data_IF_837939468372
#
_entry.id   IF_837939468372
#
_cell.length_a   1.000
_cell.length_b   1.000
_cell.length_c   1.000
_cell.angle_alpha   90.00
_cell.angle_beta   90.00
_cell.angle_gamma   90.00
#
_symmetry.space_group_name_H-M   'P 1'
#
loop_
_entity.id
_entity.type
_entity.pdbx_description
1 polymer ?
#
# COMPACT_ATOMS: atom_id res chain seq x y z
N UNK A 1 -28.07 1.63 3.25
CA UNK A 1 -27.97 1.41 4.58
C UNK A 1 -26.46 0.96 4.94
N UNK A 2 -26.17 1.19 6.30
CA UNK A 2 -24.93 1.29 7.03
C UNK A 2 -24.95 0.83 8.44
N UNK A 3 -24.12 -0.47 8.17
CA UNK A 3 -23.91 -1.01 9.63
C UNK A 3 -22.95 -0.59 10.76
N UNK A 4 -21.97 -0.09 10.00
CA UNK A 4 -20.39 0.79 10.63
C UNK A 4 -21.18 1.81 11.73
N UNK A 5 -20.75 1.63 13.12
CA UNK A 5 -20.52 2.66 13.96
C UNK A 5 -19.11 3.65 13.97
N UNK A 6 -19.60 4.74 13.87
CA UNK A 6 -20.96 5.61 14.12
C UNK A 6 -22.32 5.46 13.08
N UNK A 7 -22.22 4.99 12.29
CA UNK A 7 -23.35 4.27 10.77
C UNK A 7 -22.88 5.56 9.85
N UNK A 8 -23.64 5.23 8.88
CA UNK A 8 -23.39 6.38 7.58
C UNK A 8 -22.53 4.91 6.39
N UNK A 9 -21.99 5.77 5.51
CA UNK A 9 -21.05 5.24 4.38
C UNK A 9 -19.50 5.29 4.67
N UNK A 10 -18.60 4.70 4.46
CA UNK A 10 -17.50 4.66 4.03
C UNK A 10 -17.19 5.65 3.36
N UNK A 11 -16.77 6.34 2.99
CA UNK A 11 -16.44 7.76 2.12
C UNK A 11 -14.86 7.56 1.76
N UNK A 12 -14.35 6.81 2.53
CA UNK A 12 -12.79 6.01 1.98
C UNK A 12 -12.56 5.05 1.15
N UNK A 13 -13.91 3.88 0.89
CA UNK A 13 -13.93 3.20 -0.28
C UNK A 13 -14.92 3.62 -1.01
N UNK A 14 -15.68 4.81 -1.50
CA UNK A 14 -16.24 4.96 -2.45
C UNK A 14 -15.59 5.30 -3.99
N UNK A 15 -14.52 4.87 -3.97
CA UNK A 15 -13.85 5.54 -5.65
C UNK A 15 -13.77 3.88 -6.79
N UNK A 16 -13.85 4.54 -7.57
CA UNK A 16 -13.69 3.29 -8.60
C UNK A 16 -13.20 2.04 -8.94
N UNK A 17 -11.84 1.96 -8.38
CA UNK A 17 -11.05 1.07 -8.28
C UNK A 17 -11.79 0.07 -7.42
N UNK A 18 -12.10 -1.07 -7.92
CA UNK A 18 -12.77 -2.34 -7.25
C UNK A 18 -13.73 -2.55 -6.77
N UNK A 19 -14.68 -1.05 -7.04
CA UNK A 19 -15.30 -0.82 -5.85
C UNK A 19 -16.27 -2.07 -5.71
N UNK A 20 -16.81 -2.10 -4.17
CA UNK A 20 -16.65 -3.68 -3.54
C UNK A 20 -18.82 -3.21 -3.41
N UNK A 21 -19.92 -2.86 -4.39
CA UNK A 21 -20.81 -2.73 -4.61
C UNK A 21 -21.76 -3.79 -3.49
N UNK A 22 -22.73 -3.44 -2.58
CA UNK A 22 -23.45 -3.91 -2.27
C UNK A 22 -23.07 -4.72 -0.86
N UNK A 23 -21.70 -4.25 -0.58
CA UNK A 23 -20.79 -4.52 0.74
C UNK A 23 -21.14 -3.34 2.01
N UNK A 24 -21.64 -3.79 3.19
CA UNK A 24 -22.02 -3.05 4.22
C UNK A 24 -20.67 -1.68 4.03
N UNK A 25 -21.23 -0.30 4.28
CA UNK A 25 -20.17 0.82 4.59
C UNK A 25 -20.10 1.17 3.06
N UNK A 26 -19.97 0.36 2.00
CA UNK A 26 -19.76 0.91 0.40
C UNK A 26 -20.36 1.91 -0.15
N UNK A 27 -21.55 2.04 -0.03
CA UNK A 27 -23.08 2.56 -0.13
C UNK A 27 -23.25 2.56 -1.57
N UNK A 28 -24.09 3.37 -2.45
CA UNK A 28 -24.88 2.57 -3.66
C UNK A 28 -24.19 2.03 -4.66
N UNK A 29 -23.05 3.55 -5.13
CA UNK A 29 -22.43 3.27 -6.70
C UNK A 29 -21.23 4.15 -6.11
N UNK A 30 -20.09 4.12 -7.09
CA UNK A 30 -18.48 4.59 -6.86
C UNK A 30 -19.27 6.46 -6.84
N UNK A 31 -19.11 7.21 -5.85
CA UNK A 31 -19.00 8.69 -5.60
C UNK A 31 -20.19 8.82 -5.28
N UNK A 32 -21.43 7.65 -4.75
CA UNK A 32 -22.60 7.82 -4.61
C UNK A 32 -22.52 9.01 -3.03
N UNK A 33 -21.71 9.69 -2.94
CA UNK A 33 -21.67 10.20 -1.31
C UNK A 33 -21.36 11.91 -1.64
N UNK A 34 -21.66 12.87 -1.34
CA UNK A 34 -20.92 14.25 -1.82
C UNK A 34 -19.55 14.30 -1.91
N UNK A 35 -19.14 14.20 -1.18
CA UNK A 35 -17.56 14.21 -0.50
C UNK A 35 -16.77 13.69 -1.40
N UNK A 36 -17.07 12.19 -1.48
CA UNK A 36 -16.53 11.77 -2.79
C UNK A 36 -16.63 11.93 -4.21
N UNK A 37 -18.10 12.22 -4.38
CA UNK A 37 -18.32 12.59 -5.75
C UNK A 37 -17.18 13.91 -6.04
N UNK A 38 -17.37 15.18 -5.10
CA UNK A 38 -16.84 16.23 -4.98
C UNK A 38 -15.07 16.03 -5.33
N UNK A 39 -14.40 15.08 -4.45
CA UNK A 39 -13.08 14.93 -5.08
C UNK A 39 -13.10 13.86 -6.26
N UNK A 40 -13.43 13.18 -6.78
CA UNK A 40 -13.81 12.44 -8.04
C UNK A 40 -14.23 13.67 -8.93
N UNK A 41 -14.91 14.15 -8.74
CA UNK A 41 -15.40 15.58 -9.70
C UNK A 41 -13.45 16.84 -9.78
N UNK A 42 -13.29 16.78 -8.67
CA UNK A 42 -11.99 17.42 -9.16
C UNK A 42 -10.86 17.28 -9.84
N UNK A 43 -10.51 15.75 -9.51
CA UNK A 43 -8.73 15.03 -9.98
C UNK A 43 -9.41 15.41 -11.54
N UNK A 44 -10.50 14.80 -12.02
CA UNK A 44 -10.86 14.48 -13.23
C UNK A 44 -11.14 15.74 -13.99
N UNK A 45 -11.13 16.90 -13.70
CA UNK A 45 -11.13 18.15 -13.68
C UNK A 45 -9.40 19.13 -13.74
N UNK A 46 -8.86 18.76 -12.49
CA UNK A 46 -7.24 19.23 -13.12
C UNK A 46 -6.35 18.27 -13.45
N UNK A 47 -6.38 18.77 -14.20
CA UNK A 47 -5.10 17.71 -15.44
C UNK A 47 -3.91 17.58 -14.85
N UNK A 48 -3.61 18.71 -14.27
CA UNK A 48 -2.35 19.55 -13.90
C UNK A 48 -1.90 18.85 -12.15
N UNK A 49 -2.80 17.80 -11.66
CA UNK A 49 -2.16 17.25 -10.85
C UNK A 49 -1.68 16.11 -11.43
N UNK A 50 0.16 16.01 -10.48
CA UNK A 50 0.67 15.18 -11.25
C UNK A 50 1.66 14.15 -9.89
N UNK A 51 0.98 13.90 -9.06
CA UNK A 51 0.96 13.37 -7.68
C UNK A 51 0.11 13.28 -6.56
N UNK A 52 -0.33 12.03 -5.85
CA UNK A 52 -1.62 11.81 -5.00
C UNK A 52 -0.50 11.73 -3.80
N UNK A 53 -1.46 12.18 -2.44
CA UNK A 53 -0.77 11.54 -1.21
C UNK A 53 -2.15 11.93 -0.10
N UNK A 54 -2.20 10.34 0.07
CA UNK A 54 -3.19 9.99 1.04
C UNK A 54 -2.93 10.02 2.26
N UNK A 55 -3.29 10.36 3.21
CA UNK A 55 -3.43 10.09 4.93
C UNK A 55 -4.54 9.14 5.16
N UNK A 56 -4.02 7.98 5.64
CA UNK A 56 -4.93 6.71 6.31
C UNK A 56 -4.20 5.88 6.90
N UNK A 57 -4.70 4.22 6.95
CA UNK A 57 -3.95 3.68 7.79
C UNK A 57 -3.10 2.37 6.45
N UNK A 58 -3.40 2.67 5.61
CA UNK A 58 -2.31 1.92 4.84
C UNK A 58 -1.02 3.08 4.10
N UNK A 59 0.32 2.45 3.70
CA UNK A 59 1.17 3.01 3.19
C UNK A 59 1.87 2.44 2.48
N UNK A 60 2.03 3.32 1.05
CA UNK A 60 2.51 2.84 0.08
C UNK A 60 4.06 2.97 -0.04
N UNK A 61 4.54 3.74 0.58
CA UNK A 61 5.80 3.69 0.84
C UNK A 61 6.31 2.68 1.73
N UNK A 62 6.23 1.78 2.32
CA UNK A 62 5.99 0.28 3.11
C UNK A 62 6.02 -0.63 1.84
N UNK A 63 4.52 -0.75 1.74
CA UNK A 63 4.04 -1.44 0.85
C UNK A 63 3.31 -1.27 -0.29
N UNK A 64 3.89 -1.55 -1.55
CA UNK A 64 3.61 -0.34 -2.82
C UNK A 64 1.95 -0.89 -2.86
N UNK A 65 1.52 -0.08 -3.65
CA UNK A 65 0.02 -0.11 -4.41
C UNK A 65 -0.42 -2.20 -4.36
N UNK A 66 -1.28 -2.97 -3.59
CA UNK A 66 -1.12 -3.62 -4.02
C UNK A 66 -1.99 -4.30 -5.44
N UNK A 67 -1.87 -5.35 -5.82
CA UNK A 67 -2.35 -5.99 -7.25
C UNK A 67 -3.80 -6.41 -6.92
N UNK A 68 -4.68 -6.14 -7.62
CA UNK A 68 -6.00 -6.36 -7.73
C UNK A 68 -6.77 -7.45 -7.48
N UNK A 69 -7.34 -7.70 -6.92
CA UNK A 69 -8.46 -9.18 -6.58
C UNK A 69 -7.82 -10.03 -7.14
N UNK A 70 -6.84 -11.11 -6.37
CA UNK A 70 -7.32 -12.42 -6.60
C UNK A 70 -8.51 -12.86 -6.56
N UNK A 71 -9.46 -12.90 -7.66
CA UNK A 71 -11.18 -13.15 -7.44
C UNK A 71 -11.26 -14.70 -6.52
N UNK A 72 -11.95 -15.30 -6.59
CA UNK A 72 -11.79 -16.31 -5.86
C UNK A 72 -11.53 -17.68 -6.50
N UNK A 73 -11.15 -17.40 -7.66
CA UNK A 73 -10.65 -18.43 -8.75
C UNK A 73 -8.96 -18.60 -8.51
N UNK A 74 -8.93 -19.57 -8.22
CA UNK A 74 -7.88 -20.73 -7.93
C UNK A 74 -6.63 -20.56 -8.96
N UNK A 75 -5.83 -19.47 -8.84
CA UNK A 75 -5.08 -19.51 -10.11
C UNK A 75 -4.24 -20.76 -10.87
N UNK A 76 -4.03 -21.78 -9.89
CA UNK A 76 -3.60 -22.79 -10.13
C UNK A 76 -4.69 -23.35 -10.44
N UNK A 77 -5.73 -23.71 -10.93
CA UNK A 77 -6.75 -24.21 -11.03
C UNK A 77 -7.98 -23.61 -11.78
N UNK A 78 -7.69 -23.11 -13.54
CA UNK A 78 -8.57 -22.65 -14.03
C UNK A 78 -9.02 -22.94 -14.90
N UNK A 79 -10.23 -23.35 -15.24
CA UNK A 79 -10.88 -23.98 -16.45
C UNK A 79 -11.17 -22.93 -17.32
N UNK A 80 -10.67 -22.93 -18.50
CA UNK A 80 -11.42 -22.20 -19.87
C UNK A 80 -12.77 -22.65 -20.19
N UNK A 81 -13.09 -21.45 -20.73
CA UNK A 81 -14.85 -21.48 -20.83
C UNK A 81 -14.79 -22.00 -22.20
N UNK A 82 -16.04 -22.74 -22.79
CA UNK A 82 -15.70 -23.73 -24.39
C UNK A 82 -15.52 -22.59 -25.32
N UNK A 83 -16.27 -21.35 -25.19
CA UNK A 83 -16.19 -20.38 -26.10
C UNK A 83 -14.77 -19.86 -26.32
N UNK A 84 -14.37 -19.86 -25.47
CA UNK A 84 -12.70 -19.56 -24.86
C UNK A 84 -11.58 -20.31 -25.61
N UNK A 85 -11.54 -21.42 -25.66
CA UNK A 85 -11.26 -22.55 -25.42
C UNK A 85 -9.96 -22.76 -26.54
N UNK A 86 -11.24 -22.64 -27.84
CA UNK A 86 -10.37 -22.29 -29.22
C UNK A 86 -9.52 -21.51 -29.48
N UNK A 87 -9.30 -19.85 -28.46
CA UNK A 87 -8.43 -18.94 -28.94
C UNK A 87 -6.50 -19.16 -28.77
N UNK A 88 -7.20 -20.10 -27.64
CA UNK A 88 -5.34 -20.05 -26.90
C UNK A 88 -5.17 -21.72 -27.13
N UNK A 89 -5.92 -22.64 -27.86
CA UNK A 89 -5.49 -24.10 -27.80
C UNK A 89 -5.58 -25.22 -26.49
N UNK A 90 -6.54 -23.97 -25.86
CA UNK A 90 -6.74 -24.91 -24.54
C UNK A 90 -8.24 -26.33 -24.41
N UNK A 91 -7.71 -26.47 -23.92
CA UNK A 91 -8.91 -27.94 -23.51
C UNK A 91 -9.88 -27.63 -22.54
N UNK A 92 -10.95 -27.50 -22.74
CA UNK A 92 -12.12 -26.33 -22.05
C UNK A 92 -12.24 -27.94 -20.82
N UNK A 93 -12.50 -28.83 -20.38
CA UNK A 93 -12.05 -30.28 -19.71
C UNK A 93 -11.12 -30.16 -18.77
N UNK A 94 -9.66 -29.78 -19.25
CA UNK A 94 -8.62 -29.89 -18.79
C UNK A 94 -8.61 -29.00 -17.12
N UNK A 95 -8.36 -29.04 -16.01
CA UNK A 95 -7.65 -27.13 -15.01
C UNK A 95 -6.41 -27.41 -15.41
N UNK A 96 -6.20 -25.44 -15.37
CA UNK A 96 -4.88 -25.21 -16.01
C UNK A 96 -4.39 -24.12 -14.70
N UNK A 97 -2.81 -24.09 -14.33
CA UNK A 97 -2.66 -22.83 -13.94
C UNK A 97 -2.20 -21.83 -15.08
N UNK A 98 -2.10 -20.66 -14.11
CA UNK A 98 -1.71 -19.34 -14.88
C UNK A 98 -0.66 -19.40 -15.54
N UNK A 99 0.58 -20.27 -15.36
CA UNK A 99 1.54 -20.43 -16.16
C UNK A 99 1.55 -20.95 -17.66
N UNK A 100 0.71 -22.05 -17.12
CA UNK A 100 0.45 -23.58 -18.72
C UNK A 100 -0.26 -22.38 -19.36
N UNK A 101 -1.49 -21.60 -18.96
CA UNK A 101 -2.37 -20.55 -19.98
C UNK A 101 -1.55 -19.55 -20.71
N UNK A 102 -0.43 -18.26 -20.08
CA UNK A 102 0.62 -17.73 -20.47
C UNK A 102 1.09 -18.38 -21.19
N UNK A 103 1.43 -19.35 -21.68
CA UNK A 103 2.35 -20.27 -22.38
C UNK A 103 1.19 -20.61 -23.71
N UNK A 104 0.40 -21.08 -23.10
CA UNK A 104 -0.56 -21.85 -24.38
C UNK A 104 -0.78 -20.28 -25.16
N UNK A 105 -1.16 -18.99 -24.65
CA UNK A 105 -1.87 -17.82 -25.08
C UNK A 105 -0.47 -16.67 -25.97
N UNK A 106 1.11 -17.49 -25.43
CA UNK A 106 2.15 -17.05 -26.61
C UNK A 106 2.04 -17.84 -27.46
N UNK A 107 2.25 -19.50 -27.50
CA UNK A 107 2.34 -19.97 -28.81
C UNK A 107 1.15 -19.77 -29.55
N UNK A 108 -0.31 -19.15 -29.32
CA UNK A 108 -1.19 -19.19 -29.89
C UNK A 108 -1.74 -17.80 -31.06
N UNK A 109 -0.88 -16.48 -30.26
CA UNK A 109 -0.97 -15.00 -30.68
C UNK A 109 -0.23 -14.50 -31.48
N UNK A 110 -0.35 -14.03 -32.39
CA UNK A 110 0.44 -13.33 -32.89
C UNK A 110 2.15 -12.66 -33.01
N UNK A 111 2.73 -12.53 -33.05
CA UNK A 111 4.05 -12.53 -32.91
C UNK A 111 4.21 -10.89 -32.28
N UNK A 112 4.73 -10.84 -31.48
CA UNK A 112 4.64 -9.08 -31.29
C UNK A 112 3.78 -8.59 -30.08
N UNK A 113 2.66 -9.43 -29.85
CA UNK A 113 1.33 -8.47 -28.79
C UNK A 113 2.14 -9.39 -27.35
N UNK A 114 2.49 -8.43 -26.43
CA UNK A 114 2.67 -8.43 -25.03
C UNK A 114 1.14 -9.22 -24.47
N UNK A 115 2.02 -10.88 -24.40
CA UNK A 115 0.44 -11.52 -23.16
C UNK A 115 1.43 -11.60 -21.98
N UNK A 116 1.01 -11.33 -20.72
CA UNK A 116 0.86 -10.84 -19.56
C UNK A 116 -0.44 -11.91 -19.10
N UNK A 117 -0.38 -11.50 -17.26
CA UNK A 117 -1.33 -12.62 -16.37
C UNK A 117 -2.24 -11.44 -16.60
N UNK A 118 -2.41 -10.40 -17.19
CA UNK A 118 -3.40 -9.75 -16.99
C UNK A 118 -4.42 -9.38 -17.45
N UNK A 119 -3.53 -9.50 -19.57
CA UNK A 119 -4.58 -9.86 -20.56
C UNK A 119 -5.49 -10.93 -20.32
N UNK A 120 -4.75 -12.50 -20.13
CA UNK A 120 -4.95 -13.62 -19.69
C UNK A 120 -6.24 -13.23 -18.41
N UNK A 121 -6.08 -13.33 -17.64
CA UNK A 121 -7.57 -13.27 -16.59
C UNK A 121 -8.04 -11.75 -17.19
N UNK A 122 -7.85 -11.44 -17.70
CA UNK A 122 -9.02 -10.06 -18.23
C UNK A 122 -10.34 -10.65 -19.42
N UNK A 123 -9.30 -11.95 -19.95
CA UNK A 123 -9.75 -12.42 -21.12
C UNK A 123 -10.72 -13.86 -20.56
N UNK A 124 -10.18 -14.23 -19.53
CA UNK A 124 -10.59 -15.03 -19.17
C UNK A 124 -11.86 -15.18 -18.05
N UNK A 125 -12.22 -13.75 -17.91
CA UNK A 125 -12.76 -13.10 -16.74
C UNK A 125 -12.77 -13.62 -15.27
N UNK A 126 -11.95 -13.67 -15.09
CA UNK A 126 -11.35 -13.95 -13.90
C UNK A 126 -10.87 -12.72 -12.85
N UNK A 127 -11.82 -11.74 -13.45
CA UNK A 127 -12.05 -10.34 -12.76
C UNK A 127 -10.44 -9.37 -12.99
N UNK A 128 -10.62 -8.18 -12.93
CA UNK A 128 -9.48 -7.42 -13.24
C UNK A 128 -8.14 -7.36 -12.27
N UNK A 129 -7.30 -8.59 -12.71
CA UNK A 129 -5.97 -8.67 -11.98
C UNK A 129 -4.83 -7.25 -12.49
N UNK A 130 -5.22 -6.33 -11.96
CA UNK A 130 -5.00 -5.04 -11.85
C UNK A 130 -3.58 -4.80 -10.72
N UNK A 131 -2.42 -5.27 -11.89
CA UNK A 131 -1.39 -5.69 -10.95
C UNK A 131 -0.62 -4.21 -11.18
N UNK A 132 0.51 -3.67 -10.20
CA UNK A 132 1.31 -2.41 -10.20
C UNK A 132 2.20 -2.91 -11.47
N UNK A 133 2.49 -2.18 -12.18
CA UNK A 133 3.62 -2.60 -13.80
C UNK A 133 4.93 -2.44 -12.42
N UNK A 134 5.48 -3.73 -13.16
CA UNK A 134 6.81 -3.65 -13.15
C UNK A 134 7.99 -3.02 -12.83
N UNK A 135 7.66 -1.58 -14.40
CA UNK A 135 8.10 -0.43 -14.22
C UNK A 135 8.07 0.62 -13.16
N UNK A 136 6.37 0.97 -12.89
CA UNK A 136 6.40 1.84 -11.39
C UNK A 136 7.18 0.77 -9.99
N UNK A 137 7.15 -0.36 -9.86
CA UNK A 137 7.15 -0.93 -8.76
C UNK A 137 8.87 -0.51 -8.39
N UNK A 138 9.69 -0.12 -9.44
CA UNK A 138 10.85 0.09 -9.52
C UNK A 138 10.97 1.49 -8.45
N UNK A 139 10.29 2.53 -8.56
CA UNK A 139 10.63 4.06 -8.08
C UNK A 139 9.35 3.82 -6.47
N UNK A 140 8.83 2.89 -6.65
CA UNK A 140 7.66 2.55 -5.22
C UNK A 140 9.07 1.36 -4.02
N UNK A 141 10.04 1.04 -4.60
CA UNK A 141 11.18 -0.01 -4.17
C UNK A 141 11.80 0.82 -3.57
N UNK A 142 12.84 1.75 -4.79
CA UNK A 142 13.68 2.57 -3.88
C UNK A 142 12.82 4.08 -2.92
N UNK A 143 12.00 4.76 -3.43
CA UNK A 143 11.39 5.11 -2.40
C UNK A 143 10.87 4.88 -0.85
N UNK A 144 10.52 3.56 -0.44
CA UNK A 144 10.57 2.55 0.58
C UNK A 144 12.02 2.85 1.35
N UNK A 145 13.01 2.07 0.57
CA UNK A 145 14.03 2.21 1.14
C UNK A 145 14.23 3.68 2.06
N UNK A 146 14.16 4.95 0.53
CA UNK A 146 14.24 6.01 1.38
C UNK A 146 13.55 6.34 2.54
N UNK A 147 12.53 5.97 2.30
CA UNK A 147 11.15 6.19 3.40
C UNK A 147 11.64 5.68 5.25
N UNK A 148 12.47 4.34 5.27
CA UNK A 148 12.99 3.47 5.72
C UNK A 148 13.96 4.08 7.15
N UNK A 149 14.81 4.89 5.70
CA UNK A 149 16.15 5.84 6.54
C UNK A 149 15.52 7.18 7.06
N UNK A 150 14.27 7.54 6.63
CA UNK A 150 13.61 8.78 6.89
C UNK A 150 13.28 8.43 8.27
N UNK A 151 12.74 7.63 8.31
CA UNK A 151 11.72 6.91 9.70
C UNK A 151 12.65 6.67 10.73
N UNK A 152 13.78 6.11 10.54
CA UNK A 152 15.11 6.18 10.99
C UNK A 152 16.05 7.03 11.81
N UNK A 153 15.51 7.62 10.91
CA UNK A 153 16.20 9.28 11.08
C UNK A 153 15.92 10.69 11.91
N UNK A 154 14.44 10.10 12.02
CA UNK A 154 13.01 11.04 12.89
C UNK A 154 12.43 9.93 14.87
N UNK A 155 13.69 9.04 13.97
CA UNK A 155 13.43 8.13 15.23
C UNK A 155 11.94 7.97 15.59
N UNK A 156 11.40 7.62 14.40
CA UNK A 156 9.75 7.24 14.07
C UNK A 156 10.08 5.67 13.51
N UNK A 157 10.94 4.32 13.77
CA UNK A 157 11.23 3.64 13.92
C UNK A 157 10.69 2.45 14.48
N UNK A 158 10.00 3.69 15.74
CA UNK A 158 9.66 1.97 16.91
C UNK A 158 8.31 1.25 16.28
N UNK A 159 8.39 0.03 17.32
CA UNK A 159 7.73 -0.90 16.85
C UNK A 159 6.26 -0.74 16.97
N UNK A 160 5.13 -0.64 15.88
CA UNK A 160 4.40 0.03 15.61
C UNK A 160 3.06 -1.19 15.07
N UNK A 161 1.97 -1.36 14.96
CA UNK A 161 0.89 -2.12 14.07
C UNK A 161 1.50 -2.13 12.71
N UNK A 162 1.47 -2.76 12.06
CA UNK A 162 1.80 -2.77 10.57
C UNK A 162 0.42 -1.90 10.03
N UNK A 163 0.73 -1.25 9.34
CA UNK A 163 0.05 -0.50 8.23
C UNK A 163 -1.26 -1.69 7.84
N UNK A 164 -2.46 -0.94 7.24
CA UNK A 164 -3.51 -1.22 7.80
C UNK A 164 -3.57 -2.00 6.02
N UNK A 165 -4.06 -2.93 5.52
CA UNK A 165 -3.74 -3.49 4.22
C UNK A 165 -4.90 -2.22 3.71
N UNK A 166 -4.53 -1.88 2.23
CA UNK A 166 -5.62 -1.35 1.24
C UNK A 166 -7.08 -1.87 1.28
N UNK A 167 -7.89 -0.68 1.07
CA UNK A 167 -9.31 -1.29 1.04
C UNK A 167 -9.67 -1.00 -0.88
N UNK A 168 -10.39 -2.05 -1.39
CA UNK A 168 -11.15 -1.79 -2.65
C UNK A 168 -11.83 -0.86 -2.28
N UNK A 169 -12.12 0.62 -3.83
CA UNK A 169 -12.32 1.13 -4.01
C UNK A 169 -12.05 2.28 -3.07
N UNK A 170 -10.83 2.14 -2.58
CA UNK A 170 -9.76 3.46 -2.11
C UNK A 170 -9.24 4.46 -3.33
N UNK A 171 -8.96 5.23 -2.73
CA UNK A 171 -8.98 6.30 -3.51
C UNK A 171 -7.66 6.55 -4.32
N UNK A 172 -6.14 6.15 -3.18
CA UNK A 172 -5.18 5.86 -3.26
C UNK A 172 -4.81 5.33 -4.60
N UNK A 173 -6.14 3.87 -4.48
CA UNK A 173 -5.80 3.06 -5.95
C UNK A 173 -6.49 3.46 -6.99
N UNK A 174 -7.60 4.40 -7.05
CA UNK A 174 -8.09 4.87 -8.18
C UNK A 174 -6.95 5.84 -8.60
N UNK A 175 -6.55 6.75 -8.18
CA UNK A 175 -5.33 7.19 -8.48
C UNK A 175 -4.02 6.70 -9.00
N UNK A 176 -3.53 5.77 -8.89
CA UNK A 176 -2.68 4.40 -9.14
C UNK A 176 -3.49 4.27 -10.57
N UNK A 177 -4.25 3.17 -10.12
CA UNK A 177 -4.72 2.94 -11.23
C UNK A 177 -5.59 3.27 -12.52
N UNK A 178 -6.60 4.13 -12.26
CA UNK A 178 -6.97 4.90 -13.24
C UNK A 178 -6.69 6.21 -13.61
N UNK A 179 -6.27 6.97 -12.82
CA UNK A 179 -5.46 8.36 -13.01
C UNK A 179 -4.22 8.48 -13.74
N UNK A 180 -3.74 6.79 -13.29
CA UNK A 180 -1.99 6.91 -13.44
C UNK A 180 -1.38 7.52 -12.86
N UNK A 181 -1.76 8.24 -11.48
CA UNK A 181 -0.87 9.11 -10.90
C UNK A 181 0.12 8.59 -10.17
N UNK A 182 1.45 8.70 -10.04
CA UNK A 182 1.99 8.62 -8.67
C UNK A 182 1.30 8.50 -7.20
N UNK A 183 1.06 7.38 -6.86
CA UNK A 183 0.47 7.53 -5.56
C UNK A 183 0.45 6.91 -4.41
N UNK A 184 0.73 7.57 -3.01
CA UNK A 184 1.13 7.12 -1.91
C UNK A 184 0.58 7.54 -1.04
N UNK A 185 0.04 6.93 -0.11
CA UNK A 185 -0.70 6.28 1.17
C UNK A 185 0.47 6.33 2.18
N UNK A 186 0.04 7.25 3.49
CA UNK A 186 1.02 7.11 4.34
C UNK A 186 0.14 7.32 5.76
N UNK A 187 0.62 6.22 6.61
CA UNK A 187 -0.09 5.82 7.81
C UNK A 187 0.69 6.64 8.67
N UNK A 188 0.68 8.12 9.09
CA UNK A 188 1.10 9.02 10.24
C UNK A 188 1.23 8.30 11.29
N UNK A 189 0.21 7.98 11.80
CA UNK A 189 0.48 7.09 13.69
C UNK A 189 -0.64 6.17 13.15
N UNK A 190 0.17 4.54 14.15
CA UNK A 190 -0.90 3.88 14.60
C UNK A 190 -0.73 3.09 15.77
N UNK A 191 -0.96 2.16 16.41
CA UNK A 191 -1.07 2.42 17.93
C UNK A 191 0.59 1.58 17.70
N UNK A 192 1.38 1.79 19.04
CA UNK A 192 2.19 1.20 19.37
C UNK A 192 1.98 -0.49 19.58
N UNK A 193 3.24 -1.36 18.74
CA UNK A 193 2.85 -2.41 19.50
C UNK A 193 3.05 -2.93 20.78
N UNK A 194 1.61 -3.76 21.62
CA UNK A 194 2.05 -4.02 22.50
C UNK A 194 3.14 -4.40 22.84
N UNK A 195 4.23 -4.04 23.55
CA UNK A 195 5.21 -4.62 24.50
C UNK A 195 5.04 -5.86 25.02
N UNK A 196 5.37 -6.63 24.75
CA UNK A 196 5.22 -8.12 25.44
C UNK A 196 5.84 -7.75 26.54
N UNK A 197 5.47 -7.14 27.86
CA UNK A 197 6.26 -7.39 29.02
C UNK A 197 6.88 -8.90 28.84
N UNK A 198 8.48 -8.26 28.70
CA UNK A 198 8.85 -9.94 28.69
C UNK A 198 8.59 -10.42 30.26
N UNK A 199 8.10 -10.79 30.51
CA UNK A 199 7.80 -11.84 31.67
C UNK A 199 9.23 -11.63 32.17
N UNK A 200 9.59 -11.36 33.68
CA UNK A 200 10.52 -11.41 34.03
C UNK A 200 10.94 -12.63 33.91
N UNK A 201 12.40 -12.79 33.47
CA UNK A 201 13.05 -14.51 33.45
C UNK A 201 12.33 -15.67 33.82
N UNK A 202 11.63 -16.16 33.13
CA UNK A 202 10.24 -17.04 34.18
C UNK A 202 11.45 -18.13 33.92
N UNK A 203 11.72 -19.31 34.36
CA UNK A 203 12.09 -20.75 34.48
C UNK A 203 11.19 -20.86 33.32
N UNK A 204 12.59 -21.37 32.14
CA UNK A 204 12.09 -21.92 31.10
C UNK A 204 12.00 -23.39 31.30
N UNK A 205 10.86 -23.89 30.59
CA UNK A 205 10.97 -25.82 30.84
C UNK A 205 12.27 -26.69 30.74
N UNK A 206 13.02 -25.83 29.89
CA UNK A 206 14.42 -26.26 29.86
C UNK A 206 15.16 -26.50 30.68
N UNK A 207 15.12 -24.98 31.47
CA UNK A 207 15.84 -24.94 32.75
C UNK A 207 15.48 -26.23 34.31
N UNK A 208 13.85 -25.72 34.32
CA UNK A 208 13.04 -26.31 35.21
C UNK A 208 13.91 -28.14 34.94
N UNK A 209 13.70 -28.60 33.57
CA UNK A 209 14.36 -29.95 33.78
C UNK A 209 15.46 -30.78 34.17
N UNK A 210 16.44 -29.31 34.61
CA UNK A 210 17.79 -29.58 35.01
C UNK A 210 17.81 -29.35 36.17
N UNK A 211 16.78 -28.11 36.81
CA UNK A 211 16.91 -28.27 38.81
C UNK A 211 16.91 -29.33 39.67
N UNK A 212 17.10 -29.07 40.48
CA UNK A 212 16.68 -29.98 41.24
C UNK A 212 15.43 -29.49 42.35
N UNK A 213 14.87 -30.79 43.08
CA UNK A 213 13.74 -30.07 43.50
C UNK A 213 14.00 -29.30 44.99
N UNK A 214 14.98 -28.71 45.36
CA UNK A 214 15.56 -28.09 46.59
C UNK A 214 15.66 -26.47 45.47
N UNK A 215 16.60 -26.98 44.61
CA UNK A 215 16.55 -25.27 43.61
C UNK A 215 15.34 -24.64 43.44
N UNK A 216 14.11 -25.63 43.07
CA UNK A 216 12.70 -25.37 42.78
C UNK A 216 12.15 -24.71 43.84
N UNK A 217 12.43 -25.12 44.77
CA UNK A 217 11.81 -24.69 45.98
C UNK A 217 12.60 -23.32 46.61
N UNK A 218 14.08 -23.40 46.08
CA UNK A 218 14.80 -22.20 46.97
C UNK A 218 13.97 -20.89 45.91
N UNK A 219 13.84 -21.13 44.75
CA UNK A 219 12.59 -19.91 43.79
C UNK A 219 12.20 -18.83 45.02
N UNK A 220 11.09 -19.44 45.44
CA UNK A 220 10.01 -18.75 46.66
C UNK A 220 8.21 -19.10 45.45
N UNK A 221 7.91 -18.89 46.33
CA UNK A 221 6.46 -18.50 45.73
C UNK A 221 6.17 -17.78 44.41
N UNK A 222 6.57 -16.69 44.66
CA UNK A 222 6.36 -15.31 43.55
C UNK A 222 6.51 -15.59 41.86
N UNK A 223 7.92 -16.42 42.15
CA UNK A 223 8.49 -16.52 40.75
C UNK A 223 7.91 -18.29 40.30
N UNK A 224 7.50 -19.13 41.05
CA UNK A 224 6.86 -20.04 40.60
C UNK A 224 5.55 -19.60 40.25
N UNK A 225 4.95 -19.14 41.19
CA UNK A 225 3.79 -18.59 40.47
C UNK A 225 3.25 -17.81 39.04
N UNK A 226 4.68 -17.02 39.12
CA UNK A 226 4.80 -16.43 37.63
C UNK A 226 5.34 -17.47 36.68
N UNK A 227 6.40 -18.50 36.96
CA UNK A 227 6.39 -19.59 36.07
C UNK A 227 5.33 -20.51 35.82
N UNK A 228 4.38 -21.32 36.53
CA UNK A 228 3.00 -21.17 36.61
C UNK A 228 2.17 -20.96 35.07
N UNK A 229 1.94 -19.56 35.78
CA UNK A 229 1.01 -18.45 35.08
C UNK A 229 1.61 -18.70 33.16
N UNK A 230 3.09 -18.60 32.87
CA UNK A 230 3.54 -18.38 31.26
C UNK A 230 3.66 -19.47 30.98
N UNK A 231 3.46 -20.66 31.58
CA UNK A 231 3.65 -22.00 31.26
C UNK A 231 2.65 -22.96 31.09
N UNK A 232 1.61 -22.06 31.24
CA UNK A 232 -0.14 -23.17 31.00
C UNK A 232 -0.23 -23.85 31.64
N UNK A 233 0.04 -24.09 33.22
CA UNK A 233 -0.62 -24.70 33.99
C UNK A 233 -2.15 -24.71 33.86
N UNK A 234 -2.71 -25.67 34.85
CA UNK A 234 -4.24 -25.06 34.72
C UNK A 234 -4.39 -23.96 36.23
N UNK A 235 -5.81 -22.86 36.05
CA UNK A 235 -6.00 -21.73 37.07
C UNK A 235 -5.24 -21.70 38.71
N UNK A 236 -6.02 -23.66 38.67
CA UNK A 236 -6.33 -24.40 40.30
C UNK A 236 -4.93 -24.69 40.05
N UNK A 237 -4.08 -24.77 39.89
CA UNK A 237 -2.56 -25.12 40.27
C UNK A 237 -1.65 -24.05 40.84
N UNK A 238 -2.07 -24.02 42.05
CA UNK A 238 -1.07 -22.92 43.10
C UNK A 238 0.44 -23.03 42.38
N UNK A 239 1.31 -21.97 43.32
CA UNK A 239 2.86 -21.86 43.35
C UNK A 239 2.76 -23.19 45.08
N UNK A 240 2.12 -23.14 45.90
CA UNK A 240 2.38 -23.83 47.03
C UNK A 240 1.47 -24.84 46.66
N UNK A 241 0.69 -25.33 45.83
CA UNK A 241 0.40 -26.96 45.42
C UNK A 241 1.99 -27.43 44.33
N UNK A 242 2.43 -27.02 44.04
CA UNK A 242 3.53 -27.09 42.88
C UNK A 242 4.96 -27.57 44.43
N UNK A 243 4.88 -26.54 44.83
CA UNK A 243 5.75 -26.68 45.95
C UNK A 243 6.15 -28.24 46.92
N UNK A 244 4.61 -28.54 47.37
CA UNK A 244 4.88 -29.63 47.91
C UNK A 244 3.91 -30.63 47.21
N UNK A 245 4.04 -30.74 45.83
CA UNK A 245 3.94 -32.01 45.56
C UNK A 245 5.41 -32.29 44.83
N UNK A 246 6.41 -31.42 45.09
CA UNK A 246 8.32 -31.55 44.94
C UNK A 246 8.39 -32.08 46.37
N UNK A 247 8.23 -31.09 47.27
CA UNK A 247 8.57 -32.13 48.52
C UNK A 247 8.01 -32.89 49.01
N UNK A 248 6.98 -33.81 48.93
CA UNK A 248 6.18 -34.78 49.21
C UNK A 248 6.50 -35.57 47.84
N UNK A 249 7.31 -35.93 47.10
CA UNK A 249 8.11 -36.81 46.04
C UNK A 249 6.25 -37.21 45.22
N UNK A 250 5.59 -36.42 45.10
CA UNK A 250 4.76 -36.93 43.99
C UNK A 250 4.64 -36.32 42.47
N UNK A 251 5.35 -35.54 42.95
CA UNK A 251 6.30 -35.22 41.26
C UNK A 251 7.59 -34.82 40.93
N UNK A 252 8.56 -35.08 40.13
CA UNK A 252 9.89 -34.57 40.12
C UNK A 252 9.31 -32.86 38.91
N UNK A 253 10.66 -32.18 39.39
CA UNK A 253 11.27 -31.19 38.60
C UNK A 253 10.87 -31.45 36.96
N UNK A 254 11.47 -32.71 36.87
CA UNK A 254 11.61 -33.50 35.29
C UNK A 254 10.07 -34.14 35.01
N UNK A 255 9.55 -34.27 35.52
CA UNK A 255 8.13 -34.74 35.13
C UNK A 255 7.19 -33.54 35.28
N UNK A 256 7.34 -32.81 35.70
CA UNK A 256 6.94 -31.36 35.72
C UNK A 256 6.77 -30.36 34.59
N UNK A 257 8.25 -30.79 33.76
CA UNK A 257 8.69 -29.89 32.70
C UNK A 257 8.29 -30.37 31.41
N UNK A 258 8.10 -31.99 31.33
CA UNK A 258 7.71 -32.85 30.77
C UNK A 258 6.19 -32.71 30.60
N UNK A 259 5.55 -32.46 31.56
CA UNK A 259 4.07 -32.11 31.48
C UNK A 259 3.85 -31.09 30.81
N UNK A 260 4.19 -30.06 31.08
CA UNK A 260 4.35 -28.28 31.08
C UNK A 260 4.81 -28.58 28.99
N UNK A 261 5.68 -29.33 28.81
CA UNK A 261 6.26 -29.12 27.20
C UNK A 261 5.01 -30.14 26.78
N UNK A 262 3.95 -30.86 27.39
CA UNK A 262 2.85 -31.72 26.58
C UNK A 262 2.07 -30.77 26.21
N UNK A 263 1.56 -29.78 27.23
CA UNK A 263 0.88 -29.00 27.14
C UNK A 263 1.04 -27.80 26.40
N UNK A 264 0.40 -27.50 25.52
CA UNK A 264 0.79 -26.14 24.55
C UNK A 264 0.70 -24.66 25.43
N UNK A 265 1.78 -24.30 25.60
CA UNK A 265 1.46 -22.81 26.03
C UNK A 265 0.49 -22.76 25.56
N UNK A 266 -0.74 -21.68 26.80
CA UNK A 266 -2.03 -21.61 26.48
C UNK A 266 -1.63 -19.89 25.24
N UNK A 267 -2.05 -20.94 23.92
CA UNK A 267 -2.01 -19.94 22.72
C UNK A 267 -2.54 -18.89 23.50
N UNK A 268 -1.79 -17.37 23.50
CA UNK A 268 -2.61 -16.44 23.71
C UNK A 268 -3.91 -16.05 22.82
N UNK A 269 -5.17 -16.25 23.46
CA UNK A 269 -6.20 -16.54 23.48
C UNK A 269 -6.26 -16.56 21.93
N UNK A 270 -6.33 -17.89 21.22
CA UNK A 270 -6.95 -18.47 19.67
C UNK A 270 -7.73 -17.44 19.75
N UNK A 271 -7.69 -16.52 18.67
CA UNK A 271 -8.22 -14.77 18.15
C UNK A 271 -8.24 -13.83 18.76
N UNK A 272 -7.29 -13.27 19.33
CA UNK A 272 -6.79 -12.04 20.42
C UNK A 272 -6.45 -11.16 19.13
N UNK A 273 -7.22 -10.29 18.29
CA UNK A 273 -6.76 -9.41 17.79
C UNK A 273 -5.48 -8.61 18.35
N UNK A 274 -4.24 -8.69 17.53
CA UNK A 274 -3.06 -7.75 17.94
C UNK A 274 -3.58 -6.51 18.51
N UNK A 275 -4.72 -5.88 17.41
CA UNK A 275 -5.04 -4.36 17.78
C UNK A 275 -5.78 -4.47 19.43
N UNK A 276 -6.23 -5.19 19.12
CA UNK A 276 -6.95 -5.31 21.00
C UNK A 276 -6.19 -5.12 22.11
N UNK A 277 -4.98 -6.30 21.77
CA UNK A 277 -3.87 -5.89 22.98
C UNK A 277 -3.25 -4.43 22.56
N UNK A 278 -3.33 -4.02 21.87
CA UNK A 278 -2.41 -2.86 21.57
C UNK A 278 -3.54 -1.78 22.13
N UNK A 279 -4.53 -1.62 21.81
CA UNK A 279 -5.38 -0.67 22.22
C UNK A 279 -5.61 -0.92 23.99
N UNK A 280 -5.65 -1.81 24.52
CA UNK A 280 -5.67 -2.37 26.21
C UNK A 280 -4.29 -1.65 26.42
N UNK A 281 -2.90 -1.65 25.82
CA UNK A 281 -1.62 -1.52 26.81
C UNK A 281 -1.73 -0.08 26.04
N UNK A 282 -2.25 0.79 25.55
CA UNK A 282 -2.30 2.13 24.91
C UNK A 282 -2.98 2.83 25.85
N UNK A 283 -4.31 2.25 26.28
CA UNK A 283 -5.10 2.47 27.00
C UNK A 283 -4.73 2.87 28.48
N UNK A 284 -3.87 1.95 28.78
CA UNK A 284 -3.51 1.87 30.24
C UNK A 284 -2.36 2.33 30.36
N UNK A 285 -1.48 2.76 29.29
CA UNK A 285 0.03 3.81 30.16
C UNK A 285 -0.83 5.04 29.71
N UNK A 286 -1.37 5.89 28.86
CA UNK A 286 -1.65 6.80 28.89
C UNK A 286 -2.25 7.97 29.71
N UNK A 287 -2.28 8.93 30.50
CA UNK A 287 -3.16 9.42 31.39
C UNK A 287 -4.86 9.46 30.87
N UNK A 288 -4.70 9.97 30.07
CA UNK A 288 -6.15 10.04 28.98
C UNK A 288 -6.87 8.67 28.68
N UNK A 289 -6.39 7.75 28.95
CA UNK A 289 -7.02 6.21 29.34
C UNK A 289 -8.30 6.19 27.80
N UNK A 290 -8.03 6.39 26.16
CA UNK A 290 -9.05 6.63 25.87
C UNK A 290 -9.15 5.84 24.77
N UNK A 291 -8.38 4.80 24.09
CA UNK A 291 -8.54 4.27 23.93
C UNK A 291 -9.35 2.37 23.65
N UNK A 292 -10.09 2.43 25.16
CA UNK A 292 -10.47 1.72 25.25
C UNK A 292 -11.63 2.09 26.99
N UNK A 293 -12.83 1.55 26.63
CA UNK A 293 -13.59 1.74 27.91
C UNK A 293 -14.03 0.68 28.71
N UNK A 294 -13.78 0.57 30.04
CA UNK A 294 -14.40 -0.55 30.95
C UNK A 294 -15.76 -0.63 30.46
N UNK A 295 -15.95 -2.22 30.72
CA UNK A 295 -17.48 -2.51 30.33
C UNK A 295 -17.81 -1.99 31.21
N UNK A 296 -19.85 -1.55 31.48
CA UNK A 296 -20.53 -1.24 32.17
C UNK A 296 -21.52 -1.70 32.10
N UNK A 297 -22.56 -2.38 32.79
CA UNK A 297 -24.39 -2.85 32.92
C UNK A 297 -24.46 -1.39 32.71
N UNK A 298 -25.67 -1.35 31.92
CA UNK A 298 -26.17 -0.38 31.14
C UNK A 298 -27.56 -0.74 30.62
N UNK A 299 -29.02 -0.32 31.14
CA UNK A 299 -30.69 -0.48 31.16
C UNK A 299 -30.92 0.84 29.67
N UNK A 300 -30.48 -0.14 29.16
CA UNK A 300 -31.13 0.61 27.78
C UNK A 300 -32.63 0.80 27.51
N UNK A 301 -33.42 1.65 27.20
CA UNK A 301 -34.95 2.24 27.39
C UNK A 301 -35.81 0.87 26.35
N UNK A 302 -34.69 0.35 25.23
CA UNK A 302 -35.60 -0.74 24.40
C UNK A 302 -34.62 -1.98 24.50
N UNK A 303 -33.49 -2.21 24.41
CA UNK A 303 -32.61 -3.62 24.54
C UNK A 303 -32.86 -4.11 25.80
N UNK A 304 -33.46 -3.65 27.12
CA UNK A 304 -33.01 -3.73 28.29
C UNK A 304 -31.80 -3.47 28.98
N UNK A 305 -31.48 -4.94 29.69
CA UNK A 305 -30.29 -5.03 30.16
C UNK A 305 -28.89 -5.16 29.21
N UNK A 306 -28.58 -4.42 29.12
CA UNK A 306 -27.16 -4.75 28.01
C UNK A 306 -25.57 -3.99 29.16
N UNK A 307 -24.60 -4.63 28.62
CA UNK A 307 -23.33 -3.75 28.81
C UNK A 307 -22.69 -3.07 27.84
N UNK A 308 -22.44 -2.02 27.89
CA UNK A 308 -21.62 -0.79 26.97
C UNK A 308 -20.27 -0.58 27.47
N UNK A 309 -19.56 -0.35 26.85
CA UNK A 309 -18.11 0.00 26.69
C UNK A 309 -17.13 -0.78 25.29
N UNK A 310 -15.82 -1.07 25.86
CA UNK A 310 -15.08 -1.13 24.68
C UNK A 310 -14.34 -0.36 23.77
N UNK A 311 -13.83 -0.87 22.77
CA UNK A 311 -13.08 0.03 21.82
C UNK A 311 -13.40 1.66 21.97
N UNK A 312 -12.61 2.28 21.77
CA UNK A 312 -13.04 4.09 21.67
C UNK A 312 -12.80 3.81 20.01
N UNK A 313 -14.25 4.14 19.54
CA UNK A 313 -14.09 4.69 17.56
C UNK A 313 -12.58 5.56 17.45
N UNK A 314 -12.15 5.07 16.39
CA UNK A 314 -10.53 5.98 15.64
C UNK A 314 -9.66 5.81 16.35
N UNK A 315 -9.68 5.47 17.77
CA UNK A 315 -8.50 5.59 18.63
C UNK A 315 -7.26 5.05 18.60
N UNK A 316 -7.62 4.14 16.94
CA UNK A 316 -6.43 3.07 16.31
C UNK A 316 -5.84 4.24 15.40
N UNK A 317 -6.48 4.89 14.75
CA UNK A 317 -5.77 5.88 13.67
C UNK A 317 -5.74 7.33 13.38
N UNK A 318 -6.27 7.76 15.20
CA UNK A 318 -6.38 9.23 15.26
C UNK A 318 -5.35 9.48 16.67
N UNK A 319 -4.25 9.74 16.38
CA UNK A 319 -3.46 10.08 17.60
C UNK A 319 -4.12 11.23 17.96
N UNK A 320 -3.97 11.31 19.96
CA UNK A 320 -4.45 12.02 20.67
C UNK A 320 -4.04 13.36 19.79
N UNK A 321 -4.79 14.67 20.69
CA UNK A 321 -4.42 15.82 20.15
C UNK A 321 -3.07 16.55 20.27
N UNK A 322 -2.62 16.23 21.53
CA UNK A 322 -1.25 16.71 21.75
C UNK A 322 0.01 16.01 20.93
N UNK A 323 -0.49 15.02 20.36
CA UNK A 323 0.80 14.07 19.16
C UNK A 323 0.47 14.71 17.88
N UNK A 324 -0.74 15.03 17.41
CA UNK A 324 -0.64 15.77 16.25
C UNK A 324 0.53 16.62 15.68
N UNK A 325 0.62 17.79 16.54
CA UNK A 325 1.66 18.49 15.80
C UNK A 325 3.04 18.46 15.56
N UNK A 326 3.40 17.52 16.99
CA UNK A 326 4.66 16.47 16.95
C UNK A 326 4.81 15.78 15.30
N UNK A 327 3.87 15.20 15.76
CA UNK A 327 3.57 13.55 14.06
C UNK A 327 3.51 14.57 12.81
N UNK A 328 3.04 15.92 12.50
CA UNK A 328 3.28 16.61 11.28
C UNK A 328 4.48 17.11 11.41
N UNK A 329 4.91 17.64 12.25
CA UNK A 329 6.30 18.66 12.37
C UNK A 329 7.74 17.40 11.63
N UNK A 330 7.76 16.27 12.30
CA UNK A 330 8.33 15.21 12.22
C UNK A 330 7.95 14.44 10.53
N UNK A 331 6.90 14.06 10.62
CA UNK A 331 6.46 13.50 9.29
C UNK A 331 6.38 14.16 7.85
N UNK A 332 5.52 15.76 7.96
CA UNK A 332 5.81 16.20 6.60
C UNK A 332 6.61 16.30 5.53
N UNK A 333 8.08 16.67 6.53
CA UNK A 333 9.17 16.68 5.82
C UNK A 333 9.03 15.79 4.56
N UNK A 334 8.36 14.72 4.83
CA UNK A 334 8.37 13.43 3.97
C UNK A 334 7.57 13.57 2.42
N UNK A 335 6.48 13.89 2.85
CA UNK A 335 5.45 14.70 2.13
C UNK A 335 6.23 15.57 0.80
N UNK A 336 7.09 16.75 1.55
CA UNK A 336 7.55 17.49 0.48
C UNK A 336 9.17 16.66 -0.06
N UNK A 337 9.48 15.56 0.31
CA UNK A 337 10.62 14.95 -0.45
C UNK A 337 9.67 14.20 -1.30
N UNK A 338 9.06 14.06 -1.45
CA UNK A 338 7.76 13.06 -2.29
C UNK A 338 7.35 13.86 -3.17
N UNK A 339 6.60 15.12 -3.14
CA UNK A 339 6.71 16.32 -4.17
C UNK A 339 7.82 16.29 -4.85
N UNK A 340 9.26 16.92 -4.28
CA UNK A 340 10.53 17.21 -5.14
C UNK A 340 10.92 15.88 -6.03
N UNK A 341 10.39 14.67 -5.94
CA UNK A 341 10.97 13.53 -7.00
C UNK A 341 9.63 13.68 -7.85
N UNK A 342 8.30 14.78 -7.70
CA UNK A 342 7.82 14.87 -9.39
C UNK A 342 8.98 15.19 -10.40
N UNK A 343 7.93 14.61 -11.61
CA UNK A 343 8.99 14.84 -12.66
C UNK A 343 8.42 16.04 -13.16
N UNK A 344 9.72 16.79 -13.20
CA UNK A 344 10.00 17.78 -14.07
C UNK A 344 10.23 18.36 -15.38
N UNK A 345 9.93 18.19 -16.45
CA UNK A 345 9.96 18.59 -17.63
C UNK A 345 10.56 20.03 -18.08
N UNK A 346 11.78 20.02 -18.41
CA UNK A 346 12.66 20.94 -19.17
C UNK A 346 12.62 20.77 -20.61
N UNK A 347 13.15 21.89 -21.20
CA UNK A 347 13.82 21.88 -22.72
C UNK A 347 15.73 22.11 -22.48
N UNK A 348 15.98 20.84 -23.15
CA UNK A 348 17.59 20.45 -23.34
C UNK A 348 18.29 21.26 -24.09
N UNK A 349 19.28 20.71 -24.85
CA UNK A 349 20.09 22.09 -25.55
C UNK A 349 18.93 21.96 -26.74
N UNK A 350 19.04 22.84 -27.91
CA UNK A 350 18.63 22.87 -28.99
C UNK A 350 20.03 23.30 -30.18
N UNK A 351 19.43 22.69 -30.85
CA UNK A 351 20.80 22.36 -32.33
C UNK A 351 20.44 23.11 -33.54
N UNK A 352 20.97 24.05 -34.40
CA UNK A 352 20.02 23.90 -35.72
C UNK A 352 21.10 23.73 -36.69
N UNK A 353 21.13 22.48 -37.26
CA UNK A 353 22.69 22.40 -38.53
C UNK A 353 22.01 23.01 -39.56
N UNK A 354 22.70 23.42 -40.77
CA UNK A 354 22.26 23.71 -42.25
C UNK A 354 22.52 22.44 -42.93
N UNK A 355 21.76 22.00 -43.49
CA UNK A 355 21.95 21.18 -45.01
C UNK A 355 22.10 21.32 -45.96
N UNK A 356 22.08 22.74 -46.69
CA UNK A 356 21.91 23.11 -47.91
C UNK A 356 20.29 23.19 -48.49
N UNK A 357 20.88 24.29 -49.59
CA UNK A 357 19.38 24.57 -50.31
C UNK A 357 17.86 24.99 -49.43
N UNK A 358 18.93 25.73 -48.26
CA UNK A 358 17.54 26.42 -47.48
C UNK A 358 16.83 25.50 -46.23
N UNK A 359 17.68 24.13 -46.23
CA UNK A 359 17.35 22.89 -45.59
C UNK A 359 17.62 23.26 -44.14
N UNK A 360 17.07 23.24 -42.91
CA UNK A 360 18.02 22.97 -41.58
C UNK A 360 17.18 21.91 -41.06
N UNK A 361 18.14 21.02 -40.19
CA UNK A 361 17.82 20.29 -39.44
C UNK A 361 18.12 21.22 -37.94
N UNK A 362 17.25 20.18 -37.14
CA UNK A 362 16.67 21.04 -35.98
C UNK A 362 16.65 20.10 -34.97
N UNK A 363 16.99 19.82 -33.77
CA UNK A 363 17.07 18.78 -32.86
C UNK A 363 17.22 19.79 -31.53
N UNK A 364 16.33 19.21 -30.44
CA UNK A 364 15.96 19.27 -29.43
C UNK A 364 15.88 17.82 -28.38
N UNK A 365 16.31 18.21 -26.94
CA UNK A 365 16.39 17.57 -26.02
C UNK A 365 14.98 17.49 -24.86
N UNK A 366 14.30 16.71 -24.78
CA UNK A 366 13.34 16.64 -24.19
C UNK A 366 13.80 16.09 -22.50
N UNK A 367 14.08 16.91 -21.16
CA UNK A 367 14.52 16.41 -20.32
C UNK A 367 13.52 16.00 -18.70
N UNK A 368 13.58 15.06 -18.38
CA UNK A 368 12.86 14.83 -17.16
C UNK A 368 14.06 15.05 -15.87
N UNK A 369 14.24 16.40 -15.67
CA UNK A 369 14.86 16.78 -14.07
C UNK A 369 14.03 16.10 -13.14
N UNK A 370 13.29 15.59 -13.33
CA UNK A 370 12.83 14.76 -11.76
C UNK A 370 12.86 13.38 -11.54
N UNK A 371 12.90 12.94 -10.61
CA UNK A 371 13.06 11.66 -10.52
C UNK A 371 11.94 10.59 -10.68
N UNK A 372 10.85 10.86 -10.64
CA UNK A 372 9.66 10.31 -10.98
C UNK A 372 9.23 10.01 -12.61
N UNK A 373 8.96 9.02 -13.24
CA UNK A 373 8.58 9.01 -14.76
C UNK A 373 7.35 9.47 -15.22
N UNK A 374 7.64 10.68 -16.03
CA UNK A 374 6.34 10.91 -16.83
C UNK A 374 5.77 10.50 -18.57
N UNK A 375 4.56 9.78 -18.00
CA UNK A 375 3.99 9.75 -17.09
C UNK A 375 4.11 8.07 -16.53
N UNK A 376 3.98 7.92 -15.27
CA UNK A 376 4.23 6.29 -14.80
C UNK A 376 3.62 5.35 -16.04
N UNK A 377 4.26 4.51 -15.97
CA UNK A 377 3.91 3.24 -16.97
C UNK A 377 2.52 2.81 -16.98
N UNK A 378 1.73 2.62 -15.97
CA UNK A 378 0.43 2.70 -15.33
C UNK A 378 -0.31 4.35 -16.40
N UNK A 379 -0.08 5.43 -16.24
CA UNK A 379 -0.40 6.40 -16.52
C UNK A 379 -0.49 6.02 -18.45
N UNK A 380 1.02 5.26 -18.45
CA UNK A 380 1.05 5.20 -20.25
C UNK A 380 -0.33 4.61 -20.72
N UNK A 381 -0.16 3.27 -20.41
CA UNK A 381 -1.60 2.08 -19.88
C UNK A 381 -3.05 2.66 -20.31
N UNK A 382 -3.06 3.70 -19.48
CA UNK A 382 -4.59 3.86 -19.28
C UNK A 382 -4.50 4.86 -20.35
N UNK A 383 -3.75 6.05 -20.58
CA UNK A 383 -3.65 7.43 -22.03
C UNK A 383 -4.35 8.29 -20.93
N UNK A 384 -3.95 8.20 -20.16
CA UNK A 384 -5.19 9.55 -19.09
C UNK A 384 -4.06 10.98 -18.92
N UNK A 385 -3.02 10.54 -19.07
CA UNK A 385 -2.03 11.62 -19.04
C UNK A 385 -1.52 12.45 -20.10
N UNK A 386 -1.69 13.25 -20.55
CA UNK A 386 -1.30 13.92 -21.60
C UNK A 386 -0.01 13.47 -21.64
N UNK A 387 0.18 13.13 -23.19
CA UNK A 387 2.07 13.13 -23.35
C UNK A 387 2.40 14.36 -23.23
N UNK A 388 3.76 14.66 -23.45
CA UNK A 388 3.95 16.25 -23.20
C UNK A 388 4.46 16.84 -24.95
N UNK A 389 4.02 17.74 -24.91
CA UNK A 389 3.61 18.21 -26.19
C UNK A 389 4.04 19.21 -26.59
N UNK A 390 5.78 18.95 -27.79
CA UNK A 390 6.58 19.76 -27.90
C UNK A 390 6.10 20.75 -29.31
N UNK A 391 5.93 21.66 -29.26
CA UNK A 391 5.44 22.88 -30.09
C UNK A 391 6.78 23.48 -30.60
N UNK A 392 7.10 23.15 -32.27
CA UNK A 392 8.61 24.53 -32.66
C UNK A 392 7.23 25.15 -33.69
N UNK A 393 7.61 26.54 -33.11
CA UNK A 393 7.15 27.57 -34.02
C UNK A 393 8.32 28.73 -34.59
N UNK A 394 8.34 28.99 -36.04
CA UNK A 394 9.03 30.13 -36.22
C UNK A 394 8.33 30.47 -37.53
N UNK A 395 8.93 31.56 -38.20
CA UNK A 395 8.23 32.39 -39.37
C UNK A 395 9.18 31.58 -40.39
N UNK A 396 8.08 31.41 -42.04
CA UNK A 396 8.35 30.78 -42.91
C UNK A 396 8.79 29.68 -43.25
N UNK A 397 8.46 28.93 -42.13
CA UNK A 397 9.08 27.41 -41.68
C UNK A 397 8.09 26.28 -42.93
N UNK A 398 8.21 25.64 -43.63
CA UNK A 398 7.93 24.40 -44.00
C UNK A 398 8.48 23.34 -43.57
N UNK A 399 7.80 22.38 -43.08
CA UNK A 399 8.00 21.15 -42.35
C UNK A 399 8.37 20.12 -43.79
N UNK A 400 9.77 20.07 -43.66
CA UNK A 400 9.88 18.47 -44.83
C UNK A 400 9.46 17.33 -43.76
N UNK A 401 10.00 17.02 -42.78
CA UNK A 401 10.23 15.73 -41.88
C UNK A 401 9.90 16.69 -40.33
N UNK A 402 8.78 15.24 -39.24
CA UNK A 402 8.36 16.12 -38.34
C UNK A 402 7.38 17.14 -38.51
N UNK A 403 6.49 17.71 -37.55
CA UNK A 403 5.26 18.14 -37.01
C UNK A 403 5.47 19.37 -36.34
N UNK A 404 4.78 20.63 -36.88
CA UNK A 404 4.91 21.80 -35.70
C UNK A 404 4.59 21.47 -34.46
N UNK A 405 3.69 20.43 -34.19
CA UNK A 405 3.33 19.77 -32.61
C UNK A 405 3.66 18.14 -32.40
N UNK A 406 4.53 18.19 -31.73
CA UNK A 406 5.43 16.65 -31.53
C UNK A 406 4.69 16.38 -30.23
N UNK A 407 3.90 14.69 -30.23
CA UNK A 407 4.05 14.23 -29.45
C UNK A 407 5.09 13.59 -28.39
N UNK A 408 5.33 13.54 -27.18
CA UNK A 408 6.37 12.88 -26.46
C UNK A 408 5.70 11.91 -25.53
N UNK A 409 5.37 10.63 -26.11
CA UNK A 409 4.75 10.06 -25.07
C UNK A 409 4.93 9.61 -23.55
N UNK A 410 6.54 9.31 -23.24
CA UNK A 410 7.08 9.50 -22.33
C UNK A 410 8.93 9.82 -22.36
N UNK A 411 8.58 10.77 -21.00
CA UNK A 411 10.00 10.22 -20.03
C UNK A 411 10.40 10.00 -19.03
N UNK A 412 11.38 9.30 -19.05
CA UNK A 412 12.06 8.09 -17.81
C UNK A 412 12.69 9.59 -16.82
N UNK A 413 12.35 8.79 -15.73
CA UNK A 413 13.09 9.84 -14.64
C UNK A 413 14.36 9.97 -15.01
N UNK A 414 14.68 11.61 -14.38
CA UNK A 414 16.14 11.47 -14.60
C UNK A 414 16.45 11.39 -16.28
N UNK A 415 15.66 10.87 -17.19
CA UNK A 415 16.06 10.59 -18.33
C UNK A 415 15.77 12.07 -19.53
N UNK A 416 15.95 11.51 -20.98
CA UNK A 416 15.49 12.40 -21.60
C UNK A 416 15.28 11.97 -23.34
N UNK A 417 14.65 12.59 -23.88
CA UNK A 417 14.28 12.12 -25.23
C UNK A 417 14.58 13.25 -26.44
N UNK A 418 14.98 12.87 -27.50
CA UNK A 418 15.84 13.64 -28.65
C UNK A 418 14.18 13.87 -29.79
N UNK A 419 14.33 14.99 -30.16
CA UNK A 419 12.62 15.17 -31.06
C UNK A 419 14.08 15.73 -32.09
N UNK A 420 13.72 15.41 -33.27
CA UNK A 420 14.32 15.93 -34.63
C UNK A 420 13.52 16.35 -35.94
N UNK A 421 13.51 17.72 -35.96
CA UNK A 421 12.99 18.45 -37.46
C UNK A 421 13.74 18.43 -38.94
N UNK A 422 13.47 18.67 -39.52
CA UNK A 422 14.03 18.96 -40.80
C UNK A 422 13.19 19.77 -41.66
N UNK A 423 13.46 21.12 -41.63
CA UNK A 423 12.63 22.16 -42.06
C UNK A 423 12.84 23.35 -42.95
N UNK A 424 12.39 24.02 -43.91
CA UNK A 424 13.07 24.81 -45.00
C UNK A 424 12.54 25.81 -44.73
N UNK A 425 13.47 26.69 -44.52
CA UNK A 425 13.31 28.78 -44.69
C UNK A 425 14.29 28.94 -45.55
N UNK A 426 13.60 30.19 -46.34
CA UNK A 426 14.24 31.25 -46.97
C UNK A 426 15.21 32.27 -46.74
N UNK A 427 14.95 32.04 -45.26
CA UNK A 427 15.65 33.27 -43.87
C UNK A 427 16.60 32.50 -43.25
N UNK A 428 17.51 33.23 -42.70
CA UNK A 428 18.17 32.42 -40.92
C UNK A 428 17.05 32.11 -40.27
N UNK A 429 16.93 30.83 -39.47
CA UNK A 429 16.16 30.08 -38.83
C UNK A 429 15.76 30.57 -37.32
N UNK A 430 14.64 31.40 -37.00
CA UNK A 430 14.72 31.45 -35.34
C UNK A 430 13.87 30.69 -35.39
N UNK A 431 13.25 30.22 -34.34
CA UNK A 431 12.61 29.26 -33.88
C UNK A 431 12.47 29.06 -32.59
N UNK A 432 10.96 29.43 -31.79
CA UNK A 432 10.62 28.78 -30.22
C UNK A 432 9.96 27.61 -29.98
N UNK A 433 10.61 26.97 -28.85
CA UNK A 433 10.32 25.78 -28.72
C UNK A 433 9.32 26.01 -27.19
N UNK A 434 8.01 25.50 -27.38
CA UNK A 434 7.64 24.99 -26.22
C UNK A 434 7.37 23.39 -25.82
N UNK A 435 7.51 23.03 -24.68
CA UNK A 435 6.80 21.80 -24.31
C UNK A 435 5.91 21.97 -23.04
N UNK A 436 4.27 21.64 -23.54
CA UNK A 436 3.62 21.46 -22.37
C UNK A 436 3.42 20.00 -21.99
N UNK A 437 3.63 20.13 -20.47
CA UNK A 437 3.75 18.88 -19.79
C UNK A 437 2.47 19.56 -18.36
N UNK A 438 1.33 19.60 -18.25
CA UNK A 438 0.41 20.34 -17.26
C UNK A 438 1.13 19.58 -15.82
N UNK A 439 0.68 18.56 -15.55
CA UNK A 439 1.22 17.69 -14.45
C UNK A 439 2.48 17.11 -14.04
N UNK A 440 3.78 18.18 -14.80
CA UNK A 440 4.71 17.94 -14.54
C UNK A 440 5.76 19.61 -14.36
N UNK A 441 5.09 20.61 -14.08
CA UNK A 441 5.30 21.71 -13.41
C UNK A 441 4.92 22.60 -15.10
N UNK A 442 3.84 22.08 -15.15
CA UNK A 442 3.17 23.48 -16.48
C UNK A 442 4.43 23.61 -17.89
N UNK A 443 4.51 24.42 -18.81
CA UNK A 443 4.61 24.97 -19.79
C UNK A 443 6.28 25.42 -19.56
N UNK A 444 7.41 24.69 -20.44
CA UNK A 444 8.35 25.25 -20.60
C UNK A 444 8.59 25.83 -22.07
N UNK A 445 9.36 27.19 -22.03
CA UNK A 445 9.77 27.84 -23.27
C UNK A 445 11.13 28.10 -23.26
N UNK A 446 11.79 28.19 -24.80
CA UNK A 446 13.26 28.57 -24.91
C UNK A 446 13.40 29.52 -26.61
#
# INVERSE_FOLDING_TARGET
YNEDPPGGVNIGVQFPHLFAAFKPGSGLWPGSEEESFAVLKFVNEHKEIGLAVVFGGANFCLNPPPGGRRGDADLNRIRVPKDMAGFINADPDKDYTMEELLELAKASLPEGMTVDVSLIASFLGLGAAVNPLPEDLKFYAELSDKYKEFLKAARLDEKRLAPAADKDGSFELYAYYHLGLPSFALDFWTLPEAREEKAAPGLAPGELEKMTGEEFIALGEEKIAAFLKTSGAPPEFTAAQAIEAIKTGRTSTKEMAAMMMRTPPPSSAEGADPRDKARLAWSDKEPAGRAFVDWKPFKHPVLGDIEIGGAVPYADTAPPPAMIEPLLREQVPWVFELASRMARIRLGPVTIRPLGGGLHEIEAWIENAGYLPYPTAMGRRNNRIFPVIVTLEGRDLAFIEGRPRTAVPAVDGSGRRKIRWIVRSPKPVKIELRAAAPSAWGDVRT
#
